data_IF_051636038505
#
_entry.id   IF_051636038505
#
_cell.length_a   1.000
_cell.length_b   1.000
_cell.length_c   1.000
_cell.angle_alpha   90.00
_cell.angle_beta   90.00
_cell.angle_gamma   90.00
#
_symmetry.space_group_name_H-M   'P 1'
#
loop_
_entity.id
_entity.type
_entity.pdbx_description
1 polymer ?
#
# COMPACT_ATOMS: atom_id res chain seq x y z
N UNK A 1 27.70 -13.74 18.95
CA UNK A 1 26.64 -12.84 19.11
C UNK A 1 25.71 -13.04 18.30
N UNK A 2 24.47 -13.50 19.03
CA UNK A 2 23.33 -13.02 18.26
C UNK A 2 22.57 -12.02 18.21
N UNK A 3 22.78 -10.72 16.75
CA UNK A 3 22.12 -9.77 16.24
C UNK A 3 20.53 -9.54 16.32
N UNK A 4 19.85 -9.55 17.37
CA UNK A 4 18.24 -9.83 16.99
C UNK A 4 17.30 -9.00 16.33
N UNK A 5 18.03 -7.87 15.76
CA UNK A 5 17.58 -6.82 15.03
C UNK A 5 18.22 -6.17 13.59
N UNK A 6 19.18 -7.48 13.27
CA UNK A 6 19.76 -7.41 12.02
C UNK A 6 18.92 -7.23 10.92
N UNK A 7 18.23 -8.67 10.65
CA UNK A 7 16.98 -8.51 9.76
C UNK A 7 16.17 -7.59 9.89
N UNK A 8 15.87 -7.29 10.54
CA UNK A 8 15.00 -6.24 10.94
C UNK A 8 15.30 -4.96 10.37
N UNK A 9 16.40 -4.71 10.88
CA UNK A 9 16.59 -3.08 9.77
C UNK A 9 17.60 -3.48 9.00
N UNK A 10 17.87 -4.28 8.12
CA UNK A 10 19.34 -4.32 7.40
C UNK A 10 19.36 -3.74 6.29
N UNK A 11 17.84 -3.16 5.66
CA UNK A 11 18.14 -2.41 4.93
C UNK A 11 18.48 -0.70 5.23
N UNK A 12 18.41 -0.30 6.65
CA UNK A 12 18.65 0.79 6.95
C UNK A 12 20.13 0.72 7.02
N UNK A 13 20.85 -0.49 7.81
CA UNK A 13 22.31 -0.50 7.97
C UNK A 13 22.79 -0.76 6.55
N UNK A 14 22.43 -0.69 5.39
CA UNK A 14 23.39 -0.70 4.16
C UNK A 14 22.97 0.42 3.69
N UNK A 15 21.89 1.41 4.29
CA UNK A 15 22.22 2.76 3.86
C UNK A 15 22.76 3.57 4.50
N UNK A 16 22.94 3.62 5.95
CA UNK A 16 23.85 3.99 6.86
C UNK A 16 25.22 4.15 6.19
N UNK A 17 25.62 2.54 6.20
CA UNK A 17 26.83 2.48 6.17
C UNK A 17 27.29 2.80 4.50
N UNK A 18 26.48 2.93 3.49
CA UNK A 18 26.66 3.21 2.11
C UNK A 18 27.32 4.49 2.05
N UNK A 19 26.58 5.73 3.31
CA UNK A 19 26.43 7.08 3.25
C UNK A 19 27.78 7.43 3.59
N UNK A 20 27.69 6.96 4.91
CA UNK A 20 29.32 7.00 5.72
C UNK A 20 30.89 6.64 5.02
N UNK A 21 30.70 5.22 3.69
CA UNK A 21 31.22 5.25 3.24
C UNK A 21 31.89 6.29 2.28
N UNK A 22 30.63 6.55 1.40
CA UNK A 22 30.94 7.83 0.12
C UNK A 22 31.13 9.13 1.04
N UNK A 23 30.93 9.62 2.14
CA UNK A 23 31.08 10.57 2.41
C UNK A 23 32.23 10.18 3.59
N UNK A 24 32.99 9.41 3.88
CA UNK A 24 34.75 9.14 4.68
C UNK A 24 34.13 9.39 5.86
N UNK A 25 32.71 8.96 6.25
CA UNK A 25 32.46 8.92 7.96
C UNK A 25 32.40 7.68 8.69
N UNK A 26 33.05 7.33 9.65
CA UNK A 26 33.01 6.78 10.40
C UNK A 26 32.09 6.52 11.86
N UNK A 27 31.90 5.52 12.41
CA UNK A 27 31.13 5.40 13.94
C UNK A 27 31.18 6.38 14.68
N UNK A 28 32.42 6.92 14.98
CA UNK A 28 32.22 8.09 16.32
C UNK A 28 32.10 9.40 15.84
N UNK A 29 32.21 10.02 13.96
CA UNK A 29 32.18 11.51 13.61
C UNK A 29 30.26 11.10 13.53
N UNK A 30 29.76 10.02 13.12
CA UNK A 30 28.50 9.65 13.19
C UNK A 30 27.34 10.31 14.34
N UNK A 31 28.03 9.49 15.35
CA UNK A 31 27.65 9.61 16.72
C UNK A 31 27.73 11.12 16.97
N UNK A 32 28.06 12.02 16.55
CA UNK A 32 28.48 13.47 16.90
C UNK A 32 27.30 14.14 15.97
N UNK A 33 27.55 13.67 14.67
CA UNK A 33 26.63 14.23 13.91
C UNK A 33 25.00 14.05 14.23
N UNK A 34 24.78 12.93 14.97
CA UNK A 34 23.35 12.22 15.43
C UNK A 34 23.41 12.92 16.35
N UNK A 35 23.84 13.32 17.70
CA UNK A 35 24.30 13.75 18.70
C UNK A 35 23.39 12.84 19.44
N UNK A 36 24.13 11.50 19.29
CA UNK A 36 23.99 10.22 20.22
C UNK A 36 25.02 9.72 20.41
N UNK A 37 25.55 8.46 21.41
CA UNK A 37 26.17 7.76 22.06
C UNK A 37 26.47 7.35 21.14
N UNK A 38 28.21 6.86 21.18
CA UNK A 38 28.89 5.94 20.34
C UNK A 38 28.67 4.65 20.48
N UNK A 39 27.52 4.35 21.66
CA UNK A 39 27.45 2.98 22.07
C UNK A 39 25.93 2.53 21.29
N UNK A 40 25.28 3.79 21.13
CA UNK A 40 23.53 3.43 20.39
C UNK A 40 24.13 3.32 19.16
N UNK A 41 25.07 4.13 18.67
CA UNK A 41 25.06 4.25 16.83
C UNK A 41 25.52 2.56 16.97
N UNK A 42 26.83 2.46 17.32
CA UNK A 42 27.32 1.15 17.02
C UNK A 42 26.06 -0.19 17.48
N UNK A 43 25.08 0.33 18.09
CA UNK A 43 24.47 -0.93 18.25
C UNK A 43 23.48 -1.25 17.49
N UNK A 44 22.88 -0.04 16.72
CA UNK A 44 22.30 -0.07 15.74
C UNK A 44 23.00 -0.63 14.37
N UNK A 45 23.86 -0.32 14.57
CA UNK A 45 25.20 -0.70 12.85
C UNK A 45 25.19 -1.89 13.13
N UNK A 46 25.17 -2.55 14.25
CA UNK A 46 25.20 -3.90 14.66
C UNK A 46 24.20 -5.24 14.57
N UNK A 47 23.03 -4.15 14.60
CA UNK A 47 21.85 -4.66 14.92
C UNK A 47 21.66 -5.26 15.76
N UNK A 48 22.29 -4.73 17.50
CA UNK A 48 22.08 -5.24 18.29
C UNK A 48 20.79 -4.07 19.21
N UNK A 49 20.75 -2.90 18.89
CA UNK A 49 19.25 -2.31 18.96
C UNK A 49 18.81 -1.44 17.80
N UNK A 50 16.67 -1.95 17.95
CA UNK A 50 16.44 -1.76 17.09
C UNK A 50 15.94 0.05 17.01
N UNK A 51 16.33 0.80 15.84
CA UNK A 51 16.33 2.08 15.59
C UNK A 51 14.15 2.47 15.54
N UNK A 52 13.60 1.62 14.34
CA UNK A 52 12.12 1.44 14.20
C UNK A 52 11.52 1.16 15.44
N UNK A 53 11.55 0.62 16.64
CA UNK A 53 10.72 0.41 18.07
C UNK A 53 11.64 1.31 19.04
N UNK A 54 12.53 2.32 18.81
CA UNK A 54 13.04 3.21 19.67
C UNK A 54 12.48 4.52 19.81
N UNK A 55 13.03 5.68 19.96
CA UNK A 55 12.28 7.03 20.19
C UNK A 55 12.62 7.59 18.71
N UNK A 56 11.15 8.33 18.71
CA UNK A 56 10.88 8.94 17.53
C UNK A 56 12.06 10.05 16.61
N UNK A 57 12.37 10.51 18.23
CA UNK A 57 13.82 11.94 17.72
C UNK A 57 14.73 10.91 17.00
N UNK A 58 15.49 9.80 17.63
CA UNK A 58 16.26 9.29 16.96
C UNK A 58 16.21 8.55 15.37
N UNK A 59 15.01 8.16 14.88
CA UNK A 59 14.34 7.89 13.73
C UNK A 59 14.66 9.09 12.87
N UNK A 60 14.01 10.41 13.38
CA UNK A 60 14.45 11.74 12.66
C UNK A 60 16.10 11.97 12.16
N UNK A 61 16.62 11.88 13.38
CA UNK A 61 17.86 11.83 13.29
C UNK A 61 18.69 11.03 12.12
N UNK A 62 18.18 9.98 11.70
CA UNK A 62 18.51 9.45 10.99
C UNK A 62 18.15 9.58 9.69
N UNK A 63 16.91 10.05 9.32
CA UNK A 63 16.21 10.41 8.44
C UNK A 63 16.74 11.46 7.79
N UNK A 64 17.17 12.31 8.64
CA UNK A 64 17.59 14.20 8.68
C UNK A 64 19.03 13.75 8.23
N UNK A 65 19.98 12.77 8.46
CA UNK A 65 21.58 12.70 8.01
C UNK A 65 21.37 11.42 6.29
N UNK A 66 20.14 10.78 6.42
CA UNK A 66 20.32 10.03 5.21
C UNK A 66 19.38 10.99 4.10
N UNK A 67 19.13 12.22 4.10
CA UNK A 67 18.24 12.68 3.53
C UNK A 67 16.68 12.31 2.62
N UNK A 68 16.31 11.53 3.77
CA UNK A 68 14.91 11.13 3.13
C UNK A 68 13.77 11.41 3.98
N UNK A 69 12.68 11.25 3.47
CA UNK A 69 11.57 10.92 4.75
C UNK A 69 12.04 9.92 6.03
N UNK A 70 10.94 10.09 7.02
CA UNK A 70 10.94 9.37 8.59
C UNK A 70 10.35 8.08 8.06
N UNK A 71 9.31 8.04 6.89
CA UNK A 71 8.67 7.10 6.57
C UNK A 71 9.29 6.08 6.29
N UNK A 72 9.87 6.57 5.09
CA UNK A 72 11.21 5.54 4.82
C UNK A 72 12.61 4.72 5.58
N UNK A 73 12.65 5.90 6.50
CA UNK A 73 13.29 4.74 7.69
C UNK A 73 12.74 3.84 8.17
N UNK A 74 11.06 3.89 8.80
CA UNK A 74 10.03 3.16 9.15
C UNK A 74 10.21 1.53 8.66
N UNK A 75 10.27 1.94 7.27
CA UNK A 75 9.85 0.61 6.37
C UNK A 75 11.39 0.09 6.06
N UNK A 76 12.54 1.13 6.47
CA UNK A 76 13.48 0.29 6.26
C UNK A 76 13.83 -0.61 7.58
N UNK A 77 13.11 -0.20 8.86
CA UNK A 77 13.69 -1.24 9.91
C UNK A 77 12.28 -2.22 9.84
N UNK A 78 11.28 -2.41 8.73
CA UNK A 78 10.15 -3.27 9.09
C UNK A 78 9.47 -2.57 10.53
N UNK A 79 9.35 -1.82 10.88
CA UNK A 79 8.35 -0.87 11.59
C UNK A 79 6.87 -0.50 10.78
N UNK A 80 6.73 -0.24 9.43
CA UNK A 80 5.93 -0.26 8.52
C UNK A 80 5.95 -1.00 7.64
N UNK A 81 4.94 -1.80 7.76
CA UNK A 81 5.18 -2.78 6.30
C UNK A 81 3.65 -2.74 5.50
N UNK A 82 3.80 -2.96 4.13
CA UNK A 82 2.59 -3.19 3.29
C UNK A 82 1.32 -3.05 3.60
N UNK A 83 0.60 -4.30 4.24
CA UNK A 83 -0.34 -4.02 4.84
C UNK A 83 -1.14 -3.28 6.22
N UNK A 84 -0.02 -2.05 6.53
CA UNK A 84 -0.06 -1.21 7.27
C UNK A 84 -0.98 -0.10 6.26
N UNK A 85 -0.31 0.42 4.98
CA UNK A 85 -0.59 1.17 4.38
C UNK A 85 -1.76 0.73 3.42
N UNK A 86 -2.36 -0.39 3.82
CA UNK A 86 -3.62 -0.66 3.03
C UNK A 86 -5.13 -0.94 3.97
N UNK A 87 -6.04 -0.18 3.54
CA UNK A 87 -7.18 -0.58 4.51
C UNK A 87 -7.86 -1.72 3.88
N UNK A 88 -7.46 -3.23 4.72
CA UNK A 88 -7.71 -4.40 4.31
C UNK A 88 -9.05 -4.52 4.85
N UNK A 89 -10.08 -4.37 3.82
CA UNK A 89 -11.54 -4.74 4.54
C UNK A 89 -11.46 -6.46 4.11
N UNK A 90 -11.84 -7.51 5.19
CA UNK A 90 -11.82 -8.53 5.11
C UNK A 90 -12.78 -9.18 3.79
N UNK A 91 -12.82 -9.99 3.48
CA UNK A 91 -13.65 -10.64 2.22
C UNK A 91 -14.61 -10.49 2.70
N UNK A 92 -14.87 -10.64 3.57
CA UNK A 92 -16.69 -10.71 4.23
C UNK A 92 -17.22 -9.32 3.97
N UNK A 93 -16.72 -7.89 4.84
CA UNK A 93 -16.23 -6.89 4.65
C UNK A 93 -16.87 -6.26 3.13
N UNK A 94 -15.73 -6.67 1.92
CA UNK A 94 -15.79 -6.19 1.24
C UNK A 94 -17.05 -6.83 0.59
N UNK A 95 -17.49 -8.13 0.51
CA UNK A 95 -18.82 -8.81 0.01
C UNK A 95 -20.01 -8.11 0.43
N UNK A 96 -19.81 -7.56 1.80
CA UNK A 96 -21.16 -6.97 2.58
C UNK A 96 -21.38 -5.57 2.06
N UNK A 97 -20.01 -4.61 1.68
CA UNK A 97 -20.23 -3.23 0.94
C UNK A 97 -20.37 -3.66 -0.77
N UNK A 98 -20.37 -4.42 -1.53
CA UNK A 98 -20.92 -4.98 -2.78
C UNK A 98 -22.07 -5.42 -2.54
N UNK A 99 -22.45 -5.88 -1.86
CA UNK A 99 -23.69 -5.93 -1.87
C UNK A 99 -25.17 -5.25 -1.76
N UNK A 100 -24.09 -3.99 -0.49
CA UNK A 100 -24.62 -3.12 -0.54
C UNK A 100 -25.00 -1.80 -1.34
N UNK A 101 -23.87 -1.67 -2.24
CA UNK A 101 -23.90 -1.30 -3.86
C UNK A 101 -24.41 -1.86 -4.86
N UNK A 102 -24.91 -3.11 -4.46
CA UNK A 102 -25.95 -3.84 -5.25
C UNK A 102 -27.24 -3.59 -5.58
N UNK A 103 -27.81 -3.31 -3.90
CA UNK A 103 -29.18 -3.02 -3.49
C UNK A 103 -29.54 -1.50 -3.67
N UNK A 104 -28.22 -0.69 -3.95
CA UNK A 104 -28.37 0.94 -4.22
C UNK A 104 -28.66 0.91 -6.08
N UNK A 105 -28.21 -0.05 -6.65
CA UNK A 105 -28.24 0.04 -7.97
C UNK A 105 -29.80 -0.30 -8.52
N UNK A 106 -30.29 0.69 -9.29
CA UNK A 106 -31.99 0.50 -9.65
C UNK A 106 -31.57 0.02 -10.68
N UNK A 107 -30.73 -0.66 -11.57
CA UNK A 107 -30.73 -1.58 -12.56
C UNK A 107 -30.23 -2.90 -12.63
N UNK A 108 -29.80 -2.93 -10.96
CA UNK A 108 -29.42 -4.48 -10.43
C UNK A 108 -29.88 -4.89 -9.42
N UNK A 109 -30.55 -4.07 -8.76
CA UNK A 109 -31.22 -4.24 -7.48
C UNK A 109 -32.54 -5.67 -7.10
N UNK A 110 -33.34 -6.10 -8.50
CA UNK A 110 -33.74 -7.25 -8.84
C UNK A 110 -33.17 -8.56 -8.66
N UNK A 111 -32.01 -8.45 -9.02
CA UNK A 111 -31.06 -9.24 -8.31
C UNK A 111 -30.31 -9.62 -7.13
N UNK A 112 -30.59 -8.79 -5.94
CA UNK A 112 -29.97 -8.87 -4.73
C UNK A 112 -30.68 -10.06 -3.98
N UNK A 113 -29.50 -11.00 -3.47
CA UNK A 113 -30.08 -12.11 -2.69
C UNK A 113 -31.33 -11.62 -1.38
N UNK A 114 -32.04 -12.18 -0.73
CA UNK A 114 -32.18 -11.36 0.27
C UNK A 114 -31.02 -11.76 1.40
N UNK A 115 -31.21 -10.88 2.70
CA UNK A 115 -30.17 -10.98 3.93
C UNK A 115 -29.90 -12.43 4.34
N UNK A 116 -31.13 -13.11 4.23
CA UNK A 116 -31.07 -14.20 5.24
C UNK A 116 -30.56 -15.46 4.39
N UNK A 117 -30.84 -15.62 2.49
CA UNK A 117 -30.00 -16.45 1.74
C UNK A 117 -28.50 -15.84 1.67
N UNK A 118 -27.77 -14.58 1.47
CA UNK A 118 -26.94 -13.92 1.39
C UNK A 118 -26.11 -14.45 3.11
N UNK A 119 -26.92 -14.65 4.17
CA UNK A 119 -25.56 -14.52 5.26
C UNK A 119 -25.43 -16.67 5.07
N UNK A 120 -26.31 -17.51 4.89
CA UNK A 120 -26.17 -18.86 4.73
C UNK A 120 -25.49 -19.44 3.26
N UNK A 121 -25.27 -18.39 2.43
CA UNK A 121 -24.52 -18.58 1.45
C UNK A 121 -22.84 -18.54 1.29
N UNK A 122 -22.21 -19.88 0.95
CA UNK A 122 -20.76 -19.81 1.20
C UNK A 122 -19.74 -18.57 0.34
N UNK A 123 -19.09 -18.44 0.94
CA UNK A 123 -18.08 -17.48 0.69
C UNK A 123 -17.78 -17.16 -0.81
N UNK A 124 -17.20 -18.44 -1.53
CA UNK A 124 -16.70 -18.39 -2.47
C UNK A 124 -18.26 -18.31 -3.88
N UNK A 125 -19.41 -18.20 -3.23
CA UNK A 125 -20.56 -18.08 -4.16
C UNK A 125 -20.53 -16.63 -4.06
N UNK A 126 -20.52 -15.76 -2.89
CA UNK A 126 -20.50 -14.91 -2.37
C UNK A 126 -19.58 -13.71 -3.29
N UNK A 127 -18.63 -14.40 -3.35
CA UNK A 127 -18.12 -13.65 -4.44
C UNK A 127 -17.38 -13.84 -6.06
N UNK A 128 -18.00 -14.97 -6.28
CA UNK A 128 -18.79 -15.21 -8.03
C UNK A 128 -19.75 -14.60 -7.94
N UNK A 129 -20.69 -14.12 -7.42
CA UNK A 129 -21.58 -13.10 -7.34
C UNK A 129 -21.46 -11.94 -7.40
N UNK A 130 -20.47 -11.53 -6.82
CA UNK A 130 -20.11 -9.80 -6.41
C UNK A 130 -19.37 -10.12 -8.07
N UNK A 131 -18.37 -10.73 -8.37
CA UNK A 131 -17.70 -10.41 -9.68
C UNK A 131 -18.19 -10.67 -10.53
N UNK A 132 -19.96 -11.18 -10.81
CA UNK A 132 -20.36 -11.14 -11.83
C UNK A 132 -21.06 -9.60 -12.35
N UNK A 133 -21.25 -9.45 -10.80
CA UNK A 133 -22.04 -7.70 -10.72
C UNK A 133 -20.91 -6.81 -11.39
N UNK A 134 -19.77 -6.84 -11.44
CA UNK A 134 -18.61 -5.92 -11.23
C UNK A 134 -18.64 -5.67 -12.73
N UNK A 135 -18.88 -7.49 -13.48
CA UNK A 135 -18.60 -7.54 -14.83
C UNK A 135 -19.94 -6.83 -15.45
N UNK A 136 -21.14 -6.58 -15.23
CA UNK A 136 -22.19 -6.43 -15.59
C UNK A 136 -22.31 -5.05 -15.32
N UNK A 137 -22.01 -4.26 -14.44
CA UNK A 137 -21.68 -2.58 -14.38
C UNK A 137 -21.05 -2.13 -15.13
N UNK A 138 -19.80 -2.49 -15.08
CA UNK A 138 -18.91 -2.35 -16.38
C UNK A 138 -18.84 -2.62 -17.57
N UNK A 139 -20.04 -3.16 -17.67
CA UNK A 139 -20.67 -3.32 -19.64
C UNK A 139 -21.69 -2.21 -19.66
N UNK A 140 -22.50 -2.10 -19.14
CA UNK A 140 -23.52 -1.20 -19.17
C UNK A 140 -22.97 0.45 -19.62
N UNK A 141 -21.81 0.77 -19.43
CA UNK A 141 -21.56 1.96 -20.60
C UNK A 141 -20.83 1.61 -21.79
N UNK A 142 -20.61 0.24 -22.20
CA UNK A 142 -19.77 0.40 -23.67
C UNK A 142 -20.85 0.12 -24.59
N UNK A 143 -21.68 -0.92 -24.18
CA UNK A 143 -23.01 -1.30 -24.73
C UNK A 143 -24.00 -0.44 -25.33
N UNK A 144 -24.10 0.87 -24.48
CA UNK A 144 -25.11 1.61 -24.80
C UNK A 144 -24.57 2.52 -25.88
N UNK A 145 -23.43 2.89 -25.56
CA UNK A 145 -22.39 3.42 -27.02
C UNK A 145 -22.24 2.93 -27.89
N UNK A 146 -22.87 1.79 -27.91
CA UNK A 146 -22.86 0.41 -29.83
C UNK A 146 -24.22 0.62 -30.08
N UNK A 147 -25.57 0.85 -29.41
CA UNK A 147 -26.63 1.43 -29.87
C UNK A 147 -27.04 2.31 -30.63
N UNK A 148 -26.29 3.40 -30.61
CA UNK A 148 -26.59 4.49 -30.84
C UNK A 148 -25.79 5.19 -32.35
N UNK A 149 -24.92 4.27 -33.00
CA UNK A 149 -24.16 4.23 -34.61
C UNK A 149 -24.57 3.81 -35.66
N UNK A 150 -25.60 5.24 -36.36
CA UNK A 150 -25.45 4.45 -37.70
C UNK A 150 -24.44 4.33 -38.63
N UNK A 151 -24.48 3.55 -39.13
CA UNK A 151 -23.11 2.68 -40.28
C UNK A 151 -22.54 3.63 -40.66
N UNK A 152 -23.21 4.74 -40.95
CA UNK A 152 -22.76 5.99 -42.54
C UNK A 152 -22.02 6.96 -41.25
N UNK A 153 -21.91 7.41 -39.95
CA UNK A 153 -21.09 8.11 -39.47
C UNK A 153 -19.46 8.81 -40.12
N UNK A 154 -18.76 7.63 -40.00
CA UNK A 154 -17.34 7.56 -40.12
C UNK A 154 -17.03 8.15 -42.09
N UNK A 155 -18.06 8.26 -42.45
CA UNK A 155 -17.62 8.79 -43.94
C UNK A 155 -18.39 10.33 -44.51
N UNK A 156 -17.67 11.24 -43.62
CA UNK A 156 -17.93 12.37 -44.34
C UNK A 156 -16.42 13.12 -44.11
N UNK A 157 -16.22 14.02 -45.72
CA UNK A 157 -14.66 14.51 -45.41
C UNK A 157 -14.53 15.91 -44.84
N UNK A 158 -13.49 16.55 -44.45
CA UNK A 158 -13.62 17.38 -43.64
C UNK A 158 -13.41 18.78 -45.05
N UNK A 159 -14.32 19.64 -44.39
CA UNK A 159 -14.86 20.76 -45.11
C UNK A 159 -13.36 22.14 -44.95
N UNK A 160 -13.11 22.24 -46.29
CA UNK A 160 -12.16 23.29 -46.61
C UNK A 160 -12.73 24.70 -46.80
N UNK A 161 -12.46 25.72 -46.43
CA UNK A 161 -12.93 27.30 -46.17
C UNK A 161 -13.84 27.79 -47.14
#
# INVERSE_FOLDING_TARGET
MDHPYLEKQRQLIVQVKTMMARHNIDARRLSEILGLSYSHVVGILAGDRWLGGGDKSNVEKFAKFLGVPVLTILVWCNYITAQDCVVSHGVKESLALALRKLELDPSANVLVPSPDDWNETPESVQLAFVMMYELYAKRTLLEHAHMELPENAFNKPIPKP
#
